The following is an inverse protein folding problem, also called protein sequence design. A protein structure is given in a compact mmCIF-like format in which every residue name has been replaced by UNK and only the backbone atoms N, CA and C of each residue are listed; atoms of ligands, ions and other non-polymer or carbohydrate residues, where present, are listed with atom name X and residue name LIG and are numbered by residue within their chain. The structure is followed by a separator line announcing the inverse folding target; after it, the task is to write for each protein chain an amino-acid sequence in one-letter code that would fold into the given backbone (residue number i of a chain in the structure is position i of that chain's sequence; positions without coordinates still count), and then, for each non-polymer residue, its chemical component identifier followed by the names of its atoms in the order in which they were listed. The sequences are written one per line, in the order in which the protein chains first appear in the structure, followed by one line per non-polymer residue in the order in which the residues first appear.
data_IF_904975075176
#
_entry.id   IF_904975075176
#
_cell.length_a   1.000
_cell.length_b   1.000
_cell.length_c   1.000
_cell.angle_alpha   90.00
_cell.angle_beta   90.00
_cell.angle_gamma   90.00
#
_symmetry.space_group_name_H-M   'P 1'
#
loop_
_entity.id
_entity.type
_entity.pdbx_description
1 polymer ?
#
# COMPACT_ATOMS: atom_id res chain seq x y z
N UNK A 1 -3.35 -15.29 5.24
CA UNK A 1 -4.84 -14.69 4.99
C UNK A 1 -5.59 -15.86 4.37
N UNK A 2 -7.09 -15.95 5.19
CA UNK A 2 -7.87 -16.73 4.62
C UNK A 2 -9.25 -15.83 3.91
N UNK A 3 -9.55 -16.83 2.95
CA UNK A 3 -10.75 -16.03 2.25
C UNK A 3 -12.45 -16.67 2.25
N UNK A 4 -13.06 -16.35 2.58
CA UNK A 4 -14.72 -16.98 3.10
C UNK A 4 -15.12 -16.61 1.91
N UNK A 5 -16.26 -17.43 1.14
CA UNK A 5 -17.24 -17.20 0.63
C UNK A 5 -18.32 -17.18 1.82
N UNK A 6 -19.28 -16.23 1.66
CA UNK A 6 -20.44 -16.00 2.64
C UNK A 6 -21.69 -16.08 1.77
N UNK A 7 -22.24 -15.55 0.88
CA UNK A 7 -22.88 -16.11 0.09
C UNK A 7 -22.90 -15.33 -1.02
N UNK A 8 -23.82 -15.29 -2.27
CA UNK A 8 -23.89 -14.96 -3.70
C UNK A 8 -25.02 -14.83 -3.75
N UNK A 9 -25.59 -13.59 -5.19
CA UNK A 9 -26.36 -13.23 -5.73
C UNK A 9 -26.08 -12.50 -6.97
N UNK A 10 -26.49 -13.84 -8.04
CA UNK A 10 -26.00 -13.85 -9.60
C UNK A 10 -24.26 -13.69 -9.34
N UNK A 11 -23.63 -12.99 -10.01
CA UNK A 11 -22.23 -12.77 -10.08
C UNK A 11 -21.66 -11.96 -8.88
N UNK A 12 -22.73 -11.37 -8.02
CA UNK A 12 -22.39 -10.59 -6.79
C UNK A 12 -21.88 -11.48 -5.50
N UNK A 13 -20.96 -11.57 -4.59
CA UNK A 13 -20.00 -11.78 -3.58
C UNK A 13 -19.89 -11.39 -2.57
N UNK A 14 -20.20 -11.72 -1.24
CA UNK A 14 -20.59 -11.71 0.02
C UNK A 14 -19.57 -12.49 0.40
N UNK A 15 -18.25 -11.70 0.77
CA UNK A 15 -17.14 -13.15 0.96
C UNK A 15 -16.38 -12.25 2.41
N UNK A 16 -15.67 -12.66 3.46
CA UNK A 16 -14.46 -12.27 4.55
C UNK A 16 -13.42 -12.99 4.10
N UNK A 17 -12.21 -11.58 4.08
CA UNK A 17 -10.97 -11.84 4.07
C UNK A 17 -10.37 -11.67 5.99
N UNK A 18 -10.14 -12.82 6.40
CA UNK A 18 -9.29 -12.73 7.64
C UNK A 18 -8.12 -12.91 8.00
N UNK A 19 -7.36 -11.61 8.31
CA UNK A 19 -6.00 -11.04 8.92
C UNK A 19 -5.75 -11.61 10.47
N UNK A 20 -4.03 -11.81 10.49
CA UNK A 20 -3.81 -11.46 11.65
C UNK A 20 -3.93 -9.86 12.47
N UNK A 21 -4.24 -9.07 11.78
CA UNK A 21 -4.58 -7.64 12.22
C UNK A 21 -6.05 -7.04 11.93
N UNK A 22 -7.07 -8.24 11.86
CA UNK A 22 -8.26 -7.96 11.86
C UNK A 22 -9.37 -8.51 10.44
N UNK A 23 -10.50 -8.06 10.02
CA UNK A 23 -11.25 -8.91 8.99
C UNK A 23 -11.61 -8.02 8.05
N UNK A 24 -11.70 -8.05 6.81
CA UNK A 24 -12.39 -7.21 5.79
C UNK A 24 -13.46 -8.06 5.04
N UNK A 25 -15.07 -7.61 5.77
CA UNK A 25 -15.77 -8.10 5.01
C UNK A 25 -15.39 -7.52 3.33
N UNK A 26 -16.23 -8.11 2.53
CA UNK A 26 -16.32 -7.91 1.00
C UNK A 26 -17.51 -7.93 0.47
N UNK A 27 -18.26 -6.86 -0.62
CA UNK A 27 -17.02 -6.16 -1.42
C UNK A 27 -16.65 -5.27 -0.49
N UNK A 28 -15.22 -4.76 -0.75
CA UNK A 28 -14.77 -3.37 0.80
C UNK A 28 -14.28 -2.53 -0.77
N UNK A 29 -14.24 -1.33 0.28
CA UNK A 29 -14.00 -0.36 -0.54
C UNK A 29 -12.50 0.46 0.81
N UNK A 30 -11.23 0.44 -0.33
CA UNK A 30 -10.38 0.89 0.44
C UNK A 30 -9.61 2.53 -0.05
N UNK A 31 -9.96 2.63 1.26
CA UNK A 31 -9.35 4.19 1.32
C UNK A 31 -7.93 5.02 1.28
N UNK A 32 -7.66 5.58 0.69
CA UNK A 32 -6.19 5.82 -0.21
C UNK A 32 -4.96 6.97 0.97
N UNK A 33 -4.13 5.55 1.19
CA UNK A 33 -2.88 6.74 2.20
C UNK A 33 -1.89 6.58 1.18
N UNK A 34 -1.58 7.73 1.28
CA UNK A 34 -0.78 8.15 -0.05
C UNK A 34 0.80 8.33 0.90
N UNK A 35 0.85 9.32 2.37
CA UNK A 35 2.24 9.90 2.72
C UNK A 35 1.91 9.12 4.42
N UNK A 36 1.37 7.77 4.90
CA UNK A 36 1.37 7.27 5.89
C UNK A 36 0.09 7.82 6.52
N UNK A 37 -1.02 8.76 5.49
CA UNK A 37 -2.49 9.11 5.92
C UNK A 37 -3.02 9.28 5.18
N UNK A 38 -4.28 8.95 5.36
CA UNK A 38 -5.68 9.08 4.46
C UNK A 38 -5.98 10.83 4.46
N UNK A 39 -5.86 11.51 3.92
CA UNK A 39 -5.64 12.89 3.33
C UNK A 39 -7.06 13.46 4.52
N UNK A 40 -6.24 14.76 5.59
CA UNK A 40 -7.50 15.59 5.91
C UNK A 40 -8.00 14.76 7.80
N UNK A 41 -7.83 13.33 7.29
CA UNK A 41 -8.90 12.68 8.42
C UNK A 41 -7.40 11.78 9.46
N UNK A 42 -7.72 11.75 10.48
CA UNK A 42 -6.36 10.97 11.59
C UNK A 42 -7.24 9.27 11.34
N UNK A 43 -6.36 8.84 11.69
CA UNK A 43 -6.54 7.03 12.00
C UNK A 43 -7.78 6.48 12.51
N UNK A 44 -8.89 7.11 13.45
CA UNK A 44 -9.47 6.69 14.29
C UNK A 44 -10.73 7.54 13.61
N UNK A 45 -10.27 8.72 12.70
CA UNK A 45 -11.64 9.10 11.73
C UNK A 45 -12.11 8.49 10.63
N UNK A 46 -11.37 7.94 9.87
CA UNK A 46 -11.17 6.69 9.10
C UNK A 46 -11.68 5.59 9.68
N UNK A 47 -11.16 4.80 10.91
CA UNK A 47 -12.12 4.04 11.47
C UNK A 47 -13.44 3.75 11.84
N UNK A 48 -13.90 5.13 11.82
CA UNK A 48 -15.48 5.26 12.47
C UNK A 48 -16.06 5.46 11.15
N UNK A 49 -15.40 5.51 9.73
CA UNK A 49 -15.96 5.01 8.22
C UNK A 49 -16.95 3.81 8.48
N UNK A 50 -16.64 3.04 9.26
CA UNK A 50 -16.73 1.67 8.97
C UNK A 50 -15.09 0.90 8.32
N UNK A 51 -14.18 1.89 7.24
CA UNK A 51 -12.83 1.33 6.72
C UNK A 51 -12.65 0.16 7.42
N UNK A 52 -12.60 -0.61 6.79
CA UNK A 52 -11.47 -2.45 7.53
C UNK A 52 -10.23 -2.70 7.31
N UNK A 53 -9.98 -1.94 6.26
CA UNK A 53 -8.45 -1.77 5.30
C UNK A 53 -8.63 -0.41 4.76
N UNK A 54 -7.17 -0.31 4.59
CA UNK A 54 -6.68 1.06 3.83
C UNK A 54 -5.58 0.29 2.89
N UNK A 55 -5.89 1.55 1.98
CA UNK A 55 -4.29 1.27 0.57
C UNK A 55 -3.16 1.88 1.17
N UNK A 56 -1.88 1.78 1.07
CA UNK A 56 -1.07 2.47 1.36
C UNK A 56 0.09 2.86 -0.10
N UNK A 57 0.45 3.72 -0.47
CA UNK A 57 1.47 4.15 -1.37
C UNK A 57 2.35 3.87 -1.55
N UNK A 58 3.22 2.99 -2.00
CA UNK A 58 4.88 2.34 -1.93
C UNK A 58 5.39 3.21 -2.57
N UNK A 59 5.33 3.90 -3.66
CA UNK A 59 6.16 4.94 -4.27
C UNK A 59 6.26 6.62 -3.53
N UNK A 60 5.57 6.43 -2.70
CA UNK A 60 5.51 7.86 -1.89
C UNK A 60 6.02 7.62 -0.75
N UNK A 61 5.90 6.52 -0.09
CA UNK A 61 6.36 6.51 1.46
C UNK A 61 7.73 5.58 1.06
N UNK A 62 8.14 5.31 0.08
CA UNK A 62 9.18 4.73 0.17
C UNK A 62 10.79 6.00 0.01
N UNK A 63 10.09 7.17 -1.07
CA UNK A 63 10.60 8.40 -1.34
C UNK A 63 10.78 9.03 0.24
N UNK A 64 9.50 9.57 0.75
CA UNK A 64 9.04 10.20 2.04
C UNK A 64 8.38 9.52 2.94
N UNK A 65 8.50 8.86 4.17
CA UNK A 65 9.67 9.38 5.11
C UNK A 65 11.08 8.49 4.36
N UNK A 66 10.60 7.45 3.59
CA UNK A 66 11.99 6.50 3.42
C UNK A 66 11.52 5.21 4.33
N UNK A 67 11.50 4.03 3.49
CA UNK A 67 11.32 2.45 4.78
C UNK A 67 11.93 2.73 5.78
N UNK A 68 13.44 2.98 5.53
CA UNK A 68 14.55 3.08 7.15
C UNK A 68 13.59 4.01 8.14
N UNK A 69 13.10 5.38 8.02
CA UNK A 69 12.04 5.68 8.73
C UNK A 69 10.95 4.91 9.15
N UNK A 70 10.08 4.20 8.41
CA UNK A 70 9.12 3.94 8.66
C UNK A 70 9.24 2.16 9.63
N UNK A 71 10.20 1.46 9.25
CA UNK A 71 11.17 0.69 9.88
C UNK A 71 11.02 0.52 11.25
N UNK A 72 11.70 2.68 11.78
CA UNK A 72 11.68 2.66 13.01
C UNK A 72 10.43 2.82 13.81
N UNK A 73 9.62 2.80 13.26
CA UNK A 73 7.95 2.88 13.83
C UNK A 73 7.50 1.41 14.25
N UNK A 74 8.00 0.39 13.85
CA UNK A 74 7.70 -0.99 13.78
C UNK A 74 6.99 -1.25 12.65
N UNK A 75 6.91 -0.76 11.06
CA UNK A 75 6.02 -0.58 9.80
C UNK A 75 4.99 0.44 9.75
N UNK A 76 4.25 0.37 8.75
CA UNK A 76 3.73 1.58 8.07
C UNK A 76 2.69 1.75 8.85
N UNK A 77 1.76 0.36 10.00
CA UNK A 77 0.82 0.15 10.98
C UNK A 77 1.55 1.14 11.89
N UNK A 78 2.62 1.16 12.34
CA UNK A 78 2.98 1.93 13.80
C UNK A 78 3.32 3.14 13.68
N UNK A 79 3.89 3.35 12.00
CA UNK A 79 4.27 4.67 11.68
C UNK A 79 2.57 5.68 11.53
N UNK A 80 1.48 5.25 11.00
CA UNK A 80 0.05 5.38 10.85
C UNK A 80 -0.50 5.79 12.15
N UNK A 81 -0.52 4.91 12.83
CA UNK A 81 -1.15 4.37 13.81
C UNK A 81 -2.55 4.07 13.54
N UNK A 82 -2.18 2.90 12.72
CA UNK A 82 -3.39 2.27 11.96
C UNK A 82 -3.02 0.53 12.68
N UNK A 83 -4.06 0.42 13.19
CA UNK A 83 -4.14 -1.52 13.87
C UNK A 83 -5.25 -2.05 12.90
N UNK A 84 -5.63 -2.16 11.79
CA UNK A 84 -6.06 -3.03 10.63
C UNK A 84 -5.82 -2.99 9.45
N UNK A 85 -5.98 -4.07 8.78
CA UNK A 85 -5.21 -4.45 7.78
C UNK A 85 -4.76 -2.79 6.92
N UNK A 86 -3.59 -3.47 6.04
CA UNK A 86 -2.93 -2.12 4.96
C UNK A 86 -3.20 -3.19 3.70
N UNK A 87 -3.20 -2.66 2.94
CA UNK A 87 -2.61 -3.31 1.18
C UNK A 87 -1.67 -1.95 0.62
N UNK A 88 -1.01 -2.89 0.06
CA UNK A 88 0.51 -1.67 -0.56
C UNK A 88 0.25 -2.28 -2.05
N UNK A 89 0.17 -0.76 -2.77
CA UNK A 89 0.59 -1.11 -4.23
C UNK A 89 2.29 -1.48 -4.71
N UNK A 90 2.31 -1.98 -5.57
CA UNK A 90 3.91 -1.88 -5.69
C UNK A 90 4.33 -0.69 -6.41
N UNK A 91 3.64 0.45 -6.69
CA UNK A 91 4.40 1.53 -7.25
C UNK A 91 4.32 1.44 -8.64
N UNK A 92 4.39 0.47 -9.29
CA UNK A 92 4.51 0.43 -10.51
C UNK A 92 3.71 1.64 -11.39
N UNK A 93 2.61 1.98 -10.98
CA UNK A 93 1.51 2.65 -11.78
C UNK A 93 2.40 4.37 -11.87
N UNK A 94 2.94 4.22 -10.36
CA UNK A 94 3.16 5.54 -10.27
C UNK A 94 4.37 6.01 -10.94
N UNK A 95 5.40 5.41 -11.05
CA UNK A 95 6.61 5.38 -11.58
C UNK A 95 6.01 5.49 -13.26
N UNK A 96 4.86 4.84 -13.39
CA UNK A 96 4.51 4.84 -15.33
C UNK A 96 4.21 6.46 -15.15
N UNK A 97 3.10 6.81 -14.22
CA UNK A 97 2.77 8.37 -14.77
C UNK A 97 4.09 9.41 -14.34
N UNK A 98 4.98 8.87 -14.44
CA UNK A 98 6.15 10.32 -14.72
C UNK A 98 6.96 9.77 -15.83
N UNK A 99 6.08 10.66 -17.10
CA UNK A 99 6.25 10.14 -18.67
C UNK A 99 7.79 10.70 -19.11
N UNK A 100 8.07 11.79 -18.43
CA UNK A 100 9.53 12.60 -18.42
C UNK A 100 10.67 12.41 -18.15
N UNK A 101 10.39 11.02 -17.30
CA UNK A 101 11.76 10.95 -16.45
C UNK A 101 12.17 9.99 -16.14
N UNK A 102 11.69 8.64 -17.12
CA UNK A 102 11.69 7.39 -16.57
C UNK A 102 12.56 6.67 -18.20
N UNK A 103 13.37 5.02 -17.40
CA UNK A 103 13.82 4.08 -18.55
C UNK A 103 13.18 3.00 -18.09
N UNK A 104 12.40 2.17 -18.92
CA UNK A 104 11.89 0.99 -18.52
C UNK A 104 12.98 0.45 -19.48
N UNK A 105 12.71 -0.82 -18.59
CA UNK A 105 13.49 -2.23 -19.45
C UNK A 105 12.87 -3.49 -18.62
N UNK A 106 13.27 -4.94 -19.21
CA UNK A 106 12.92 -6.07 -18.37
C UNK A 106 13.06 -6.65 -17.51
N UNK A 107 14.17 -5.41 -16.08
CA UNK A 107 14.47 -5.92 -15.33
C UNK A 107 13.87 -5.15 -14.21
N UNK A 108 13.16 -3.49 -14.41
CA UNK A 108 12.80 -2.50 -14.14
C UNK A 108 12.47 -1.10 -14.49
N UNK A 109 12.31 -0.26 -14.09
CA UNK A 109 12.04 1.08 -14.16
C UNK A 109 13.59 1.91 -13.43
N UNK A 110 14.13 2.76 -14.35
CA UNK A 110 15.15 3.69 -14.03
C UNK A 110 14.15 4.97 -14.21
N UNK A 111 14.16 5.61 -12.67
CA UNK A 111 13.49 6.88 -12.98
C UNK A 111 14.47 8.44 -11.96
N UNK A 112 13.88 9.37 -12.14
CA UNK A 112 14.44 10.80 -11.10
C UNK A 112 13.58 10.77 -10.25
N UNK A 113 14.23 10.62 -9.25
CA UNK A 113 13.56 11.15 -7.87
C UNK A 113 12.40 12.09 -8.11
N UNK A 114 10.89 12.95 -7.94
CA UNK A 114 10.38 13.92 -8.13
C UNK A 114 10.95 14.44 -6.83
N UNK A 115 11.62 13.82 -5.88
CA UNK A 115 11.97 15.30 -3.95
C UNK A 115 13.10 15.54 -4.55
N UNK A 116 13.87 14.96 -4.92
CA UNK A 116 15.17 15.54 -5.18
C UNK A 116 16.28 15.43 -6.64
N UNK A 117 15.73 14.82 -7.36
CA UNK A 117 16.20 14.12 -8.65
C UNK A 117 17.43 13.45 -8.57
N UNK A 118 17.62 12.68 -7.61
CA UNK A 118 18.42 11.49 -7.35
C UNK A 118 17.60 10.29 -8.13
N UNK A 119 19.04 9.23 -8.72
CA UNK A 119 18.73 8.20 -9.82
C UNK A 119 17.87 7.26 -8.89
N UNK A 120 17.16 6.62 -9.07
CA UNK A 120 16.28 5.26 -8.39
C UNK A 120 16.19 4.23 -9.59
N UNK A 121 15.91 2.97 -8.64
CA UNK A 121 15.30 1.85 -9.71
C UNK A 121 14.27 1.50 -9.05
N UNK A 122 13.62 0.92 -9.69
CA UNK A 122 12.36 -0.17 -8.88
C UNK A 122 12.29 -1.15 -10.20
N UNK A 123 12.23 -2.51 -10.04
CA UNK A 123 11.96 -3.61 -10.21
C UNK A 123 10.85 -4.52 -9.63
N UNK A 124 10.90 -5.68 -9.61
CA UNK A 124 9.94 -6.50 -9.02
C UNK A 124 10.44 -6.73 -7.44
N UNK A 125 11.95 -7.14 -7.40
CA UNK A 125 12.42 -7.83 -5.86
C UNK A 125 12.20 -6.32 -4.71
N UNK A 126 12.82 -4.89 -5.46
CA UNK A 126 13.03 -3.71 -5.05
C UNK A 126 11.57 -3.61 -4.12
N UNK A 127 10.09 -3.36 -5.14
CA UNK A 127 9.31 -3.61 -4.68
C UNK A 127 8.62 -4.67 -3.74
N UNK A 128 9.26 -5.75 -3.69
CA UNK A 128 8.71 -6.88 -3.06
C UNK A 128 9.29 -5.94 -1.44
N UNK A 129 10.67 -6.11 -1.35
CA UNK A 129 11.64 -5.43 -0.13
C UNK A 129 11.08 -4.25 0.11
N UNK A 130 10.65 -3.21 0.15
CA UNK A 130 9.97 -1.88 -0.35
C UNK A 130 8.33 -2.08 0.39
N UNK A 131 7.34 -3.22 0.00
CA UNK A 131 6.25 -3.66 0.95
C UNK A 131 6.61 -4.38 2.11
N UNK A 132 7.47 -5.26 1.99
CA UNK A 132 7.70 -6.03 3.19
C UNK A 132 8.24 -5.11 4.38
N UNK A 133 9.40 -4.35 4.04
CA UNK A 133 9.53 -3.21 5.12
C UNK A 133 8.37 -2.41 5.74
N UNK A 134 7.64 -2.19 4.98
CA UNK A 134 6.25 -1.33 5.42
C UNK A 134 5.43 -1.90 5.88
N UNK A 135 5.50 -3.45 5.94
CA UNK A 135 4.85 -4.67 6.91
C UNK A 135 3.18 -4.65 6.21
N UNK A 136 2.98 -4.28 5.21
CA UNK A 136 1.85 -4.37 4.73
C UNK A 136 0.95 -6.32 4.78
N UNK A 137 -0.16 -5.84 4.86
CA UNK A 137 -1.13 -7.20 4.92
C UNK A 137 -1.01 -7.98 3.48
N UNK A 138 -1.44 -7.22 2.87
CA UNK A 138 -1.89 -7.57 1.29
C UNK A 138 -0.59 -6.30 0.50
N UNK A 139 0.42 -7.39 -0.15
CA UNK A 139 1.38 -6.99 -1.22
C UNK A 139 0.87 -7.29 -2.81
N UNK A 140 1.29 -6.42 -3.35
CA UNK A 140 0.88 -6.09 -4.87
C UNK A 140 2.06 -6.30 -5.19
N UNK A 141 2.60 -7.37 -6.60
CA UNK A 141 3.14 -7.56 -7.62
C UNK A 141 3.55 -6.06 -8.52
N UNK A 142 4.72 -6.53 -8.50
CA UNK A 142 5.26 -4.89 -9.57
C UNK A 142 5.05 -5.29 -10.66
#
# INVERSE_FOLDING_TARGET
MEFSLLATDGAARRGRMKFPRGVVDTPAFMPVGTQGTVKSLSPHEVAATGAQIVLGNTFHLALKPGVEIVGLHGGLHGFMGWERPILTDSGGFQVFSLETIRQISEEGVHFRSPVDGSALFLGPEESMQIQRQLDSDVVMIF
#
